data_IF_267803220116
#
_entry.id   IF_267803220116
#
_cell.length_a   1.000
_cell.length_b   1.000
_cell.length_c   1.000
_cell.angle_alpha   90.00
_cell.angle_beta   90.00
_cell.angle_gamma   90.00
#
_symmetry.space_group_name_H-M   'P 1'
#
loop_
_entity.id
_entity.type
_entity.pdbx_description
1 polymer ?
#
# COMPACT_ATOMS: atom_id res chain seq x y z
N UNK A 1 -12.97 -3.40 -8.15
CA UNK A 1 -12.78 -3.21 -6.92
C UNK A 1 -11.17 -3.15 -6.57
N UNK A 2 -11.14 -1.85 -6.21
CA UNK A 2 -9.08 -1.71 -5.51
C UNK A 2 -8.51 -2.17 -5.10
N UNK A 3 -9.11 -3.26 -4.38
CA UNK A 3 -8.15 -4.35 -4.04
C UNK A 3 -7.05 -4.51 -4.41
N UNK A 4 -5.59 -3.98 -3.98
CA UNK A 4 -4.67 -4.25 -3.69
C UNK A 4 -3.60 -3.11 -4.58
N UNK A 5 -4.40 -2.10 -5.48
CA UNK A 5 -4.62 -1.00 -5.59
C UNK A 5 -3.08 -0.36 -5.05
N UNK A 6 -2.40 0.63 -5.32
CA UNK A 6 -1.31 1.32 -4.51
C UNK A 6 -1.84 2.74 -3.93
N UNK A 7 -1.63 2.75 -2.85
CA UNK A 7 -2.13 3.84 -1.71
C UNK A 7 -0.23 4.47 -2.05
N UNK A 8 -0.12 5.86 -2.89
CA UNK A 8 1.34 6.63 -3.24
C UNK A 8 0.86 8.02 -2.85
N UNK A 9 2.36 8.17 -2.46
CA UNK A 9 2.66 9.43 -1.62
C UNK A 9 4.02 10.01 -2.26
N UNK A 10 4.25 11.17 -2.53
CA UNK A 10 5.37 11.86 -2.99
C UNK A 10 6.20 12.35 -1.96
N UNK A 11 7.91 12.18 -1.94
CA UNK A 11 8.59 12.65 -1.51
C UNK A 11 9.05 14.05 -1.54
N UNK A 12 9.64 14.33 -0.47
CA UNK A 12 10.14 15.82 -0.81
C UNK A 12 11.08 15.97 -2.08
N UNK A 13 11.28 14.86 -2.44
CA UNK A 13 12.41 14.72 -4.20
C UNK A 13 11.47 14.51 -5.05
N UNK A 14 10.39 15.06 -5.03
CA UNK A 14 9.46 15.18 -6.02
C UNK A 14 9.09 13.51 -6.76
N UNK A 15 9.59 12.27 -6.16
CA UNK A 15 9.59 10.62 -6.39
C UNK A 15 8.32 10.38 -5.19
N UNK A 16 7.30 9.49 -6.33
CA UNK A 16 6.44 8.76 -5.84
C UNK A 16 7.00 7.24 -5.26
N UNK A 17 6.57 7.41 -3.82
CA UNK A 17 6.16 6.13 -3.47
C UNK A 17 5.66 5.03 -2.64
N UNK A 18 5.37 4.11 -3.05
CA UNK A 18 4.49 2.93 -2.76
C UNK A 18 3.98 3.13 -1.39
N UNK A 19 3.05 3.67 -0.09
CA UNK A 19 3.07 3.27 1.17
C UNK A 19 1.75 2.32 2.21
N UNK A 20 0.81 2.20 0.71
CA UNK A 20 -0.05 0.94 1.53
C UNK A 20 -0.22 0.20 0.29
N UNK A 21 -1.38 -0.52 0.35
CA UNK A 21 -2.41 -1.42 -0.77
C UNK A 21 -3.61 -1.36 0.13
N UNK A 22 -4.18 -0.86 -1.15
CA UNK A 22 -5.66 -0.86 -0.45
C UNK A 22 -6.22 -2.54 0.09
N UNK A 23 -6.80 -2.59 1.26
CA UNK A 23 -7.02 -4.02 1.45
C UNK A 23 -8.31 -4.25 2.13
N UNK A 24 -9.30 -3.33 3.05
CA UNK A 24 -10.72 -3.41 2.78
C UNK A 24 -11.54 -2.15 3.76
N UNK A 25 -12.77 -2.20 3.83
CA UNK A 25 -13.29 -0.89 4.45
C UNK A 25 -14.50 -1.34 4.67
N UNK A 26 -15.22 -0.55 5.88
CA UNK A 26 -16.76 -0.50 5.76
C UNK A 26 -17.53 0.56 5.27
N UNK A 27 -18.02 -0.11 4.07
CA UNK A 27 -18.95 0.53 2.93
C UNK A 27 -17.69 1.11 1.90
N UNK A 28 -18.16 1.59 1.15
CA UNK A 28 -17.20 2.69 0.55
C UNK A 28 -17.54 4.16 0.52
N UNK A 29 -16.44 4.94 0.49
CA UNK A 29 -16.35 6.42 0.99
C UNK A 29 -17.44 6.80 2.04
N UNK A 30 -17.69 6.13 3.14
CA UNK A 30 -19.05 6.44 4.10
C UNK A 30 -17.79 7.63 4.51
N UNK A 31 -18.91 8.75 5.17
CA UNK A 31 -18.10 9.97 5.78
C UNK A 31 -17.23 9.20 7.71
N UNK A 32 -16.55 9.86 8.05
CA UNK A 32 -15.54 9.51 9.19
C UNK A 32 -15.22 8.16 9.15
N UNK A 33 -15.76 7.18 8.10
CA UNK A 33 -15.17 6.29 8.05
C UNK A 33 -13.52 5.53 7.07
N UNK A 34 -12.51 5.15 8.24
CA UNK A 34 -11.16 5.30 6.99
C UNK A 34 -11.14 4.06 5.80
N UNK A 35 -10.24 4.04 5.46
CA UNK A 35 -9.98 2.78 4.30
C UNK A 35 -8.88 2.42 5.26
N UNK A 36 -8.90 1.46 5.22
CA UNK A 36 -7.86 0.35 5.48
C UNK A 36 -6.95 -0.19 4.43
N UNK A 37 -5.51 -0.30 4.61
CA UNK A 37 -4.05 -0.35 3.49
C UNK A 37 -2.93 -1.27 4.57
N UNK A 38 -2.76 -2.20 3.52
CA UNK A 38 -1.72 -2.76 3.96
C UNK A 38 -0.77 -1.69 4.34
N UNK A 39 0.53 -1.87 5.04
CA UNK A 39 1.73 -0.72 5.50
C UNK A 39 2.86 -1.57 4.99
N UNK A 40 3.30 -1.30 3.67
CA UNK A 40 4.13 -1.90 2.99
C UNK A 40 5.57 -1.31 3.61
N UNK A 41 6.03 -0.61 4.37
CA UNK A 41 7.35 -0.67 4.55
C UNK A 41 7.46 -1.91 5.77
N UNK A 42 6.42 -2.43 6.40
CA UNK A 42 6.55 -3.64 7.38
C UNK A 42 7.13 -4.75 6.40
N UNK A 43 6.82 -4.32 5.38
CA UNK A 43 6.99 -5.91 4.34
C UNK A 43 7.99 -5.70 3.66
N UNK A 44 8.42 -4.58 3.36
CA UNK A 44 9.31 -4.38 2.42
C UNK A 44 10.95 -5.57 2.61
N UNK A 45 11.37 -5.99 3.74
CA UNK A 45 11.71 -7.50 4.15
C UNK A 45 11.80 -8.51 3.82
N UNK A 46 10.76 -8.64 3.73
CA UNK A 46 9.83 -9.80 2.82
C UNK A 46 9.73 -9.94 1.08
N UNK A 47 9.33 -9.04 0.52
CA UNK A 47 8.98 -8.65 -0.48
C UNK A 47 10.22 -8.88 -1.34
N UNK A 48 11.43 -7.76 -0.56
CA UNK A 48 12.73 -8.42 -1.26
C UNK A 48 13.65 -10.03 -1.19
N UNK A 49 13.04 -10.32 -0.14
CA UNK A 49 13.16 -12.07 -0.02
C UNK A 49 12.38 -12.66 -1.42
N UNK A 50 11.33 -12.44 -1.34
CA UNK A 50 10.35 -12.90 -2.58
C UNK A 50 10.98 -12.66 -3.66
N UNK A 51 11.51 -11.67 -4.06
CA UNK A 51 11.91 -10.83 -5.58
C UNK A 51 13.32 -11.59 -5.84
N UNK A 52 14.24 -11.80 -4.51
CA UNK A 52 15.78 -12.80 -4.50
C UNK A 52 15.44 -14.22 -4.44
N UNK A 53 14.37 -14.33 -4.40
CA UNK A 53 14.14 -16.37 -4.59
C UNK A 53 13.41 -16.44 -5.74
N UNK A 54 12.93 -15.41 -6.75
CA UNK A 54 12.55 -16.08 -8.17
C UNK A 54 13.74 -15.20 -9.28
N UNK A 55 14.86 -15.00 -8.65
CA UNK A 55 15.82 -14.83 -9.57
C UNK A 55 16.99 -15.98 -9.56
#
# INVERSE_FOLDING_TARGET
GDGGAPLVCQTNTGQFQVYGLVSWGIGCASSGVPGVYVNVLNYVPWINQQIAALA
#
